data_IF_414351967015
#
_entry.id   IF_414351967015
#
_cell.length_a   1.000
_cell.length_b   1.000
_cell.length_c   1.000
_cell.angle_alpha   90.00
_cell.angle_beta   90.00
_cell.angle_gamma   90.00
#
_symmetry.space_group_name_H-M   'P 1'
#
loop_
_entity.id
_entity.type
_entity.pdbx_description
1 polymer ?
#
# COMPACT_ATOMS: atom_id res chain seq x y z
N UNK A 1 -15.05 9.94 4.21
CA UNK A 1 -14.86 8.19 4.44
C UNK A 1 -13.92 7.24 3.43
N UNK A 2 -12.74 7.98 3.58
CA UNK A 2 -11.56 7.36 2.54
C UNK A 2 -10.40 7.31 3.50
N UNK A 3 -10.39 7.92 5.10
CA UNK A 3 -9.33 7.74 5.53
C UNK A 3 -9.35 7.16 5.99
N UNK A 4 -8.89 5.53 5.95
CA UNK A 4 -9.07 4.47 6.44
C UNK A 4 -8.06 3.02 4.79
N UNK A 5 -8.34 4.22 3.98
CA UNK A 5 -7.77 3.15 2.72
C UNK A 5 -6.40 3.62 2.51
N UNK A 6 -5.66 4.42 3.22
CA UNK A 6 -4.29 4.39 3.73
C UNK A 6 -3.77 3.10 4.23
N UNK A 7 -4.66 2.79 5.17
CA UNK A 7 -4.45 1.72 6.65
C UNK A 7 -4.06 -0.26 5.70
N UNK A 8 -5.16 0.02 4.88
CA UNK A 8 -4.99 -1.18 3.64
C UNK A 8 -3.25 -1.27 3.50
N UNK A 9 -2.44 -0.77 3.01
CA UNK A 9 -1.08 -0.89 2.32
C UNK A 9 -0.18 -1.33 4.13
N UNK A 10 -0.49 -0.13 4.85
CA UNK A 10 -0.02 -0.37 6.22
C UNK A 10 -0.19 -2.01 6.97
N UNK A 11 -1.66 -2.68 7.26
CA UNK A 11 -1.47 -3.82 7.04
C UNK A 11 -0.88 -5.39 6.59
N UNK A 12 -0.84 -4.54 5.17
CA UNK A 12 -0.75 -5.83 3.95
C UNK A 12 0.81 -5.82 4.32
N UNK A 13 1.41 -4.64 4.51
CA UNK A 13 3.07 -4.51 5.01
C UNK A 13 3.53 -4.93 6.43
N UNK A 14 2.72 -4.95 7.35
CA UNK A 14 2.71 -5.43 8.49
C UNK A 14 2.55 -6.69 8.31
N UNK A 15 1.50 -7.44 7.75
CA UNK A 15 1.42 -9.15 7.18
C UNK A 15 2.38 -9.45 6.59
N UNK A 16 2.80 -9.10 5.56
CA UNK A 16 4.04 -9.66 4.83
C UNK A 16 5.01 -9.48 5.61
N UNK A 17 5.71 -8.88 6.71
CA UNK A 17 6.46 -8.60 7.63
C UNK A 17 6.37 -9.98 8.43
N UNK A 18 5.52 -10.25 9.31
CA UNK A 18 5.50 -11.13 9.81
C UNK A 18 5.74 -12.68 9.04
N UNK A 19 4.84 -12.48 7.61
CA UNK A 19 4.93 -13.60 6.83
C UNK A 19 6.45 -14.21 6.49
N UNK A 20 7.19 -13.21 6.33
CA UNK A 20 9.15 -13.31 6.50
C UNK A 20 9.20 -13.47 7.46
N UNK A 21 9.43 -13.13 8.88
CA UNK A 21 9.54 -13.53 10.11
C UNK A 21 9.13 -15.40 10.10
N UNK A 22 8.07 -16.14 10.00
CA UNK A 22 7.24 -17.09 10.24
C UNK A 22 7.85 -18.09 9.27
N UNK A 23 8.36 -17.95 8.04
CA UNK A 23 9.46 -18.26 7.15
C UNK A 23 10.78 -18.51 7.26
N UNK A 24 11.27 -17.42 8.46
CA UNK A 24 12.50 -17.67 8.66
C UNK A 24 13.11 -16.51 7.01
N UNK A 25 12.80 -15.83 6.15
CA UNK A 25 13.25 -15.19 5.33
C UNK A 25 14.09 -13.41 5.91
N UNK A 26 14.68 -13.21 5.39
CA UNK A 26 15.49 -12.15 5.28
C UNK A 26 14.56 -11.10 4.61
N UNK A 27 14.46 -9.76 5.43
CA UNK A 27 13.86 -8.59 4.72
C UNK A 27 14.41 -8.32 3.42
N UNK A 28 15.72 -8.88 2.88
CA UNK A 28 16.43 -8.45 1.32
C UNK A 28 15.63 -9.99 0.98
N UNK A 29 15.03 -10.90 1.25
CA UNK A 29 14.13 -11.83 0.07
C UNK A 29 12.55 -11.19 0.57
N UNK A 30 11.99 -10.77 1.15
CA UNK A 30 10.78 -9.87 1.07
C UNK A 30 10.72 -8.52 0.74
N UNK A 31 11.42 -8.39 0.04
CA UNK A 31 11.81 -6.82 -0.78
C UNK A 31 11.15 -6.92 -1.86
N UNK A 32 10.51 -8.00 -2.51
CA UNK A 32 9.93 -7.66 -3.90
C UNK A 32 8.56 -7.57 -3.42
N UNK A 33 7.85 -8.40 -2.35
CA UNK A 33 6.53 -8.10 -1.67
C UNK A 33 6.14 -6.61 -1.01
N UNK A 34 7.10 -6.31 -0.36
CA UNK A 34 6.87 -4.84 0.04
C UNK A 34 7.01 -3.42 -1.29
N UNK A 35 7.91 -3.96 -1.96
CA UNK A 35 7.77 -2.91 -3.49
C UNK A 35 6.17 -3.59 -4.31
N UNK A 36 6.03 -4.62 -3.96
CA UNK A 36 4.38 -4.70 -4.84
C UNK A 36 3.50 -4.33 -3.47
N UNK A 37 3.64 -3.92 -2.57
CA UNK A 37 2.67 -3.31 -1.74
C UNK A 37 2.28 -2.03 -1.86
N UNK A 38 3.71 -1.36 -1.88
CA UNK A 38 4.16 -0.55 -2.04
C UNK A 38 3.77 0.43 -3.37
N UNK A 39 3.88 -0.32 -4.60
CA UNK A 39 3.44 -0.14 -5.89
C UNK A 39 1.86 0.33 -5.69
N UNK A 40 1.58 -0.90 -5.30
CA UNK A 40 -0.55 -1.36 -5.37
C UNK A 40 -0.29 0.02 -4.51
N UNK A 41 -0.02 0.84 -3.02
CA UNK A 41 -0.54 1.46 -2.49
C UNK A 41 -0.03 3.17 -3.69
N UNK A 42 0.68 3.55 -3.93
CA UNK A 42 1.10 4.17 -5.16
C UNK A 42 0.52 4.25 -6.12
N UNK A 43 -0.17 3.87 -6.68
CA UNK A 43 -1.37 3.45 -7.61
C UNK A 43 -2.54 3.58 -7.20
N UNK A 44 -3.18 3.08 -6.53
CA UNK A 44 -4.46 3.86 -5.40
C UNK A 44 -4.12 5.31 -5.10
N UNK A 45 -3.32 5.69 -4.53
CA UNK A 45 -2.98 7.09 -4.01
C UNK A 45 -3.19 8.62 -5.22
N UNK A 46 -2.44 7.63 -6.57
CA UNK A 46 -2.59 8.54 -7.24
C UNK A 46 -4.08 8.20 -8.47
N UNK A 47 -4.58 7.48 -8.45
CA UNK A 47 -5.75 6.83 -9.01
C UNK A 47 -7.16 7.52 -8.07
N UNK A 48 -7.15 7.65 -7.32
CA UNK A 48 -8.13 8.89 -5.90
C UNK A 48 -7.33 9.88 -5.93
N UNK A 49 -6.32 10.33 -6.41
CA UNK A 49 -5.38 11.83 -6.99
C UNK A 49 -6.17 12.40 -7.70
N UNK A 50 -6.08 11.69 -9.03
CA UNK A 50 -6.40 11.89 -10.25
C UNK A 50 -8.02 12.28 -10.35
N UNK A 51 -9.13 11.15 -9.59
CA UNK A 51 -10.32 11.16 -9.33
C UNK A 51 -10.67 12.19 -8.68
N UNK A 52 -9.98 12.75 -7.80
CA UNK A 52 -10.52 13.88 -6.55
C UNK A 52 -9.80 15.21 -7.79
N UNK A 53 -9.02 15.15 -8.50
CA UNK A 53 -9.01 16.43 -9.52
C UNK A 53 -9.45 16.58 -10.66
N UNK A 54 -10.16 15.50 -11.51
CA UNK A 54 -10.88 15.59 -12.33
C UNK A 54 -12.29 15.79 -12.04
N UNK A 55 -12.74 15.23 -10.34
CA UNK A 55 -14.18 15.77 -10.01
C UNK A 55 -13.92 16.55 -9.27
N UNK A 56 -12.80 17.25 -8.80
CA UNK A 56 -12.63 18.40 -7.43
C UNK A 56 -12.50 19.67 -8.36
N UNK A 57 -13.70 20.24 -8.88
CA UNK A 57 -14.14 21.61 -9.15
C UNK A 57 -15.23 21.64 -7.82
N UNK A 58 -14.92 21.10 -6.21
CA UNK A 58 -15.95 21.14 -5.41
C UNK A 58 -15.17 21.09 -4.46
N UNK A 59 -14.76 21.79 -4.33
CA UNK A 59 -14.17 22.11 -2.58
C UNK A 59 -14.57 23.59 -2.10
#
# INVERSE_FOLDING_TARGET
MIRFLFLIPLLLGLLWWVYLMTNGWTLKQGRKGFLYILIFSVVIAVFYGVLLWLTGRQF
#
